data_IF_009605328393
#
_entry.id   IF_009605328393
#
_cell.length_a   1.000
_cell.length_b   1.000
_cell.length_c   1.000
_cell.angle_alpha   90.00
_cell.angle_beta   90.00
_cell.angle_gamma   90.00
#
_symmetry.space_group_name_H-M   'P 1'
#
loop_
_entity.id
_entity.type
_entity.pdbx_description
1 polymer ?
#
# COMPACT_ATOMS: atom_id res chain seq x y z
N UNK A 1 -4.90 20.48 -12.27
CA UNK A 1 -4.81 19.03 -11.62
C UNK A 1 -4.77 18.73 -10.02
N UNK A 2 -6.17 18.43 -9.52
CA UNK A 2 -5.92 18.75 -8.14
C UNK A 2 -5.08 17.91 -7.33
N UNK A 3 -4.48 19.19 -6.08
CA UNK A 3 -3.25 18.56 -5.11
C UNK A 3 -3.36 17.37 -4.55
N UNK A 4 -4.31 17.11 -4.23
CA UNK A 4 -5.05 15.88 -3.40
C UNK A 4 -4.96 14.55 -4.51
N UNK A 5 -5.29 14.99 -5.64
CA UNK A 5 -5.35 13.38 -6.61
C UNK A 5 -3.54 13.52 -6.88
N UNK A 6 -2.74 14.65 -6.94
CA UNK A 6 -1.33 14.65 -7.34
C UNK A 6 -0.26 13.40 -6.33
N UNK A 7 -1.44 13.90 -4.84
CA UNK A 7 -0.42 13.21 -3.34
C UNK A 7 -0.96 11.80 -3.68
N UNK A 8 -2.27 11.41 -3.78
CA UNK A 8 -2.53 9.77 -3.63
C UNK A 8 -1.31 9.39 -4.90
N UNK A 9 -1.63 9.78 -6.22
CA UNK A 9 -0.41 9.27 -7.23
C UNK A 9 0.50 8.73 -6.62
N UNK A 10 1.22 9.64 -5.98
CA UNK A 10 2.76 9.89 -5.18
C UNK A 10 2.94 8.77 -4.09
N UNK A 11 1.85 8.46 -3.30
CA UNK A 11 1.79 7.60 -2.28
C UNK A 11 1.37 6.27 -3.10
N UNK A 12 0.72 5.92 -4.24
CA UNK A 12 0.79 4.74 -4.73
C UNK A 12 1.83 4.23 -5.75
N UNK A 13 2.84 5.11 -5.76
CA UNK A 13 4.33 4.91 -6.36
C UNK A 13 5.38 4.28 -5.43
N UNK A 14 4.92 5.38 -4.28
CA UNK A 14 5.70 4.60 -2.98
C UNK A 14 5.47 3.34 -2.58
N UNK A 15 3.42 2.76 -2.15
CA UNK A 15 3.28 1.65 -1.84
C UNK A 15 3.95 0.52 -3.27
N UNK A 16 3.54 1.01 -4.56
CA UNK A 16 4.28 0.18 -5.50
C UNK A 16 5.89 -0.48 -5.81
N UNK A 17 7.02 0.29 -5.14
CA UNK A 17 8.17 0.63 -4.85
C UNK A 17 8.06 -0.65 -3.76
N UNK A 18 7.21 -0.72 -2.72
CA UNK A 18 7.56 -1.69 -1.85
C UNK A 18 6.82 -3.21 -1.96
N UNK A 19 6.05 -2.87 -2.99
CA UNK A 19 5.18 -4.11 -3.91
C UNK A 19 6.72 -4.87 -4.43
N UNK A 20 7.26 -3.82 -5.23
CA UNK A 20 8.23 -4.85 -6.15
C UNK A 20 9.50 -5.02 -5.16
N UNK A 21 10.25 -4.45 -3.62
CA UNK A 21 10.95 -5.44 -2.73
C UNK A 21 10.19 -6.78 -2.76
N UNK A 22 8.76 -6.76 -2.42
CA UNK A 22 7.94 -7.97 -2.25
C UNK A 22 8.17 -9.45 -3.38
N UNK A 23 7.88 -8.72 -4.22
CA UNK A 23 8.46 -9.48 -5.59
C UNK A 23 9.94 -10.05 -5.55
N UNK A 24 10.63 -8.97 -5.57
CA UNK A 24 11.83 -9.71 -5.77
C UNK A 24 12.57 -10.53 -4.90
N UNK A 25 12.06 -10.13 -3.64
CA UNK A 25 12.26 -11.08 -2.60
C UNK A 25 11.49 -12.71 -2.99
N UNK A 26 10.61 -13.02 -3.37
CA UNK A 26 9.83 -13.64 -3.89
C UNK A 26 10.50 -14.37 -4.88
N UNK A 27 11.05 -14.03 -6.05
CA UNK A 27 11.99 -14.28 -6.75
C UNK A 27 13.38 -14.59 -6.51
N UNK A 28 13.81 -14.00 -5.66
CA UNK A 28 15.20 -14.48 -4.92
C UNK A 28 15.52 -15.85 -4.29
N UNK A 29 14.56 -16.06 -3.40
CA UNK A 29 14.17 -17.30 -2.77
C UNK A 29 13.94 -18.37 -3.89
N UNK A 30 12.55 -18.24 -5.04
CA UNK A 30 12.60 -19.35 -5.89
C UNK A 30 14.11 -19.84 -6.77
N UNK A 31 15.34 -18.69 -6.42
CA UNK A 31 16.22 -18.75 -7.13
C UNK A 31 17.32 -19.52 -6.03
N UNK A 32 16.83 -19.96 -5.06
CA UNK A 32 17.92 -20.69 -4.10
C UNK A 32 18.07 -19.82 -2.52
N UNK A 33 17.75 -18.52 -2.72
CA UNK A 33 17.92 -17.26 -1.77
C UNK A 33 17.37 -17.84 -0.32
N UNK A 34 18.25 -17.74 0.79
CA UNK A 34 17.00 -17.60 1.84
C UNK A 34 16.25 -16.48 2.66
N UNK A 35 14.66 -16.50 2.75
CA UNK A 35 14.34 -15.25 3.00
C UNK A 35 14.36 -14.80 3.51
N UNK A 36 14.10 -12.95 3.48
CA UNK A 36 14.39 -12.02 4.35
C UNK A 36 13.51 -11.47 5.62
N UNK A 37 13.07 -12.32 6.55
CA UNK A 37 11.89 -12.11 6.96
C UNK A 37 11.97 -10.61 8.18
N UNK A 38 12.67 -10.19 8.30
CA UNK A 38 12.96 -8.97 8.72
C UNK A 38 12.51 -7.79 7.49
N UNK A 39 13.23 -7.65 6.53
CA UNK A 39 12.73 -6.89 5.42
C UNK A 39 11.25 -7.55 5.15
N UNK A 40 10.57 -8.41 5.17
CA UNK A 40 9.39 -8.97 4.52
C UNK A 40 8.40 -8.60 5.71
N UNK A 41 9.02 -8.65 6.87
CA UNK A 41 7.71 -8.13 7.97
C UNK A 41 7.87 -6.32 7.85
N UNK A 42 9.12 -5.65 7.83
CA UNK A 42 8.47 -4.05 7.70
C UNK A 42 8.18 -3.58 6.81
N UNK A 43 8.35 -4.29 5.75
CA UNK A 43 7.38 -4.14 4.10
C UNK A 43 5.98 -3.93 4.68
N UNK A 44 5.61 -5.29 5.31
CA UNK A 44 4.10 -5.50 5.28
C UNK A 44 3.85 -4.73 6.47
N UNK A 45 4.44 -4.33 7.56
CA UNK A 45 4.17 -3.66 8.66
C UNK A 45 3.76 -2.24 8.04
N UNK A 46 4.80 -1.45 7.03
CA UNK A 46 4.21 -0.44 6.56
C UNK A 46 2.76 -0.44 5.52
N UNK A 47 2.88 -1.27 4.31
CA UNK A 47 1.86 -1.29 3.73
C UNK A 47 0.43 -1.69 4.34
N UNK A 48 0.50 -2.70 5.59
CA UNK A 48 -0.70 -2.32 6.29
C UNK A 48 -0.78 -1.04 7.41
N UNK A 49 -0.07 -0.99 7.97
CA UNK A 49 -0.38 0.41 8.20
C UNK A 49 -0.38 1.98 7.55
N UNK A 50 0.74 2.38 6.73
CA UNK A 50 0.54 3.68 6.47
C UNK A 50 -1.11 3.82 5.46
N UNK A 51 -1.48 2.77 4.61
CA UNK A 51 -2.68 2.87 3.90
C UNK A 51 -3.66 3.44 4.75
N UNK A 52 -3.78 2.94 6.15
CA UNK A 52 -5.19 2.71 6.81
C UNK A 52 -5.71 3.74 7.54
N UNK A 53 -3.63 4.59 7.63
CA UNK A 53 -3.92 5.74 8.87
C UNK A 53 -3.87 6.95 8.18
N UNK A 54 -3.50 7.02 6.29
CA UNK A 54 -3.04 8.12 6.29
C UNK A 54 -3.65 8.58 4.41
N UNK A 55 -3.74 6.90 4.24
CA UNK A 55 -4.15 7.28 2.48
C UNK A 55 -5.58 7.10 2.31
N UNK A 56 -5.92 5.87 3.02
CA UNK A 56 -7.57 5.00 3.06
C UNK A 56 -8.43 6.53 3.50
N UNK A 57 -8.49 6.67 4.10
CA UNK A 57 -9.30 7.74 4.93
C UNK A 57 -9.57 9.35 3.78
N UNK A 58 -8.67 9.61 2.80
CA UNK A 58 -8.92 10.47 1.74
C UNK A 58 -9.66 9.65 0.76
N UNK A 59 -9.22 8.62 0.22
CA UNK A 59 -9.61 8.00 -0.77
C UNK A 59 -11.29 7.57 -0.50
N UNK A 60 -11.84 7.25 0.66
CA UNK A 60 -13.25 6.95 0.84
C UNK A 60 -13.84 8.31 1.05
N UNK A 61 -13.06 9.45 1.39
CA UNK A 61 -14.01 10.48 1.54
C UNK A 61 -14.04 11.06 0.00
N UNK A 62 -13.67 11.21 -1.28
CA UNK A 62 -13.19 11.40 -2.63
C UNK A 62 -13.99 10.15 -3.32
N UNK A 63 -14.06 9.08 -2.81
CA UNK A 63 -15.41 7.79 -3.48
C UNK A 63 -17.21 8.04 -2.99
N UNK A 64 -16.97 8.18 -1.53
CA UNK A 64 -17.90 8.56 -1.10
C UNK A 64 -18.82 9.92 -1.95
N UNK A 65 -18.40 10.79 -2.02
CA UNK A 65 -18.75 12.01 -2.79
C UNK A 65 -19.05 11.77 -4.09
N UNK A 66 -18.17 10.61 -5.04
CA UNK A 66 -18.18 10.26 -6.35
C UNK A 66 -19.42 9.43 -6.31
N UNK A 67 -19.32 8.84 -5.22
CA UNK A 67 -21.12 8.00 -5.66
C UNK A 67 -22.28 8.87 -5.66
N UNK A 68 -21.94 9.95 -4.82
CA UNK A 68 -23.00 10.62 -4.94
C UNK A 68 -23.34 11.16 -5.90
N UNK A 69 -22.14 12.01 -6.70
CA UNK A 69 -22.51 12.79 -7.99
C UNK A 69 -22.65 11.80 -9.21
N UNK A 70 -22.17 10.65 -9.34
CA UNK A 70 -22.13 9.66 -10.47
C UNK A 70 -22.22 7.93 -9.50
N UNK A 71 -23.93 8.05 -9.48
CA UNK A 71 -24.52 6.64 -8.65
C UNK A 71 -23.85 5.34 -9.78
N UNK A 72 -23.54 5.66 -10.61
CA UNK A 72 -23.10 4.35 -11.62
C UNK A 72 -21.81 4.06 -11.69
N UNK A 73 -20.96 4.69 -10.24
CA UNK A 73 -19.60 4.41 -9.76
C UNK A 73 -19.80 3.36 -8.04
N UNK A 74 -20.98 3.44 -7.95
CA UNK A 74 -21.45 2.47 -7.14
C UNK A 74 -20.91 1.22 -6.83
N UNK A 75 -20.69 0.69 -8.11
CA UNK A 75 -20.28 -1.01 -8.24
C UNK A 75 -18.60 -1.24 -7.95
N UNK A 76 -17.99 0.17 -9.13
CA UNK A 76 -16.35 0.40 -8.79
C UNK A 76 -16.38 0.35 -7.33
N UNK A 77 -16.65 1.45 -7.03
CA UNK A 77 -16.19 1.80 -5.19
C UNK A 77 -16.52 0.71 -3.97
N UNK A 78 -17.34 -0.01 -4.14
CA UNK A 78 -17.85 -1.32 -3.75
C UNK A 78 -16.69 -2.09 -3.69
N UNK A 79 -16.57 -2.53 -5.06
CA UNK A 79 -15.15 -3.61 -5.06
C UNK A 79 -13.99 -2.79 -4.43
N UNK A 80 -13.68 -1.56 -4.51
CA UNK A 80 -12.76 -0.67 -3.80
C UNK A 80 -12.26 -1.31 -2.65
N UNK A 81 -13.47 -0.98 -1.73
CA UNK A 81 -13.63 -1.39 -0.68
C UNK A 81 -13.86 -2.64 -0.15
N UNK A 82 -14.47 -3.82 -0.87
CA UNK A 82 -13.66 -5.09 -0.72
C UNK A 82 -12.42 -5.60 -1.16
N UNK A 83 -12.06 -4.98 -1.66
CA UNK A 83 -10.27 -5.16 -2.05
C UNK A 83 -9.62 -4.29 -0.80
N UNK A 84 -9.47 -3.17 -0.32
CA UNK A 84 -9.39 -2.92 1.24
C UNK A 84 -9.20 -3.46 2.38
N UNK A 85 -10.27 -4.28 2.57
CA UNK A 85 -10.63 -5.32 3.24
C UNK A 85 -10.04 -6.26 2.85
N UNK A 86 -9.57 -7.36 1.90
CA UNK A 86 -8.94 -8.63 1.65
C UNK A 86 -7.77 -8.16 1.78
N UNK A 87 -6.97 -6.86 1.30
CA UNK A 87 -5.68 -6.40 1.39
C UNK A 87 -5.45 -6.25 2.99
N UNK A 88 -6.39 -6.06 3.85
CA UNK A 88 -5.81 -5.37 5.17
C UNK A 88 -5.93 -7.45 5.91
N UNK A 89 -7.02 -8.13 5.47
CA UNK A 89 -7.00 -9.28 5.82
C UNK A 89 -5.77 -10.03 5.59
N UNK A 90 -5.12 -10.28 4.54
CA UNK A 90 -4.04 -10.77 3.72
C UNK A 90 -3.06 -10.14 4.31
N UNK A 91 -2.88 -8.96 4.40
CA UNK A 91 -1.61 -8.47 4.97
C UNK A 91 -1.46 -8.75 6.39
N UNK A 92 -2.11 -8.37 7.31
CA UNK A 92 -2.03 -9.13 8.79
C UNK A 92 -1.48 -10.50 8.97
N UNK A 93 -1.65 -10.85 8.05
CA UNK A 93 -1.49 -12.70 8.53
C UNK A 93 0.18 -12.65 8.12
N UNK A 94 0.39 -11.98 6.74
CA UNK A 94 1.28 -12.24 6.07
C UNK A 94 2.32 -11.45 7.57
N UNK A 95 2.58 -10.42 7.70
CA UNK A 95 3.28 -9.87 9.18
C UNK A 95 3.29 -10.13 10.24
N UNK A 96 2.27 -11.48 10.76
CA UNK A 96 2.09 -11.60 11.82
C UNK A 96 3.06 -13.16 11.59
N UNK A 97 3.00 -13.93 10.24
CA UNK A 97 4.00 -14.86 10.08
C UNK A 97 5.03 -14.55 9.80
N UNK A 98 5.40 -13.57 9.03
CA UNK A 98 7.11 -12.97 9.20
C UNK A 98 7.58 -12.94 10.56
N UNK A 99 6.93 -11.93 11.54
CA UNK A 99 7.59 -11.29 12.78
C UNK A 99 7.67 -12.64 14.03
N UNK A 100 6.94 -14.10 13.90
CA UNK A 100 6.77 -15.02 14.35
C UNK A 100 7.97 -16.08 14.21
N UNK A 101 8.34 -15.94 12.58
CA UNK A 101 9.49 -16.42 11.87
C UNK A 101 10.90 -15.80 12.85
N UNK A 102 11.13 -14.79 12.86
CA UNK A 102 11.54 -13.80 13.60
C UNK A 102 12.18 -14.04 14.63
N UNK A 103 11.09 -14.81 15.48
CA UNK A 103 11.30 -15.23 16.90
C UNK A 103 11.48 -15.97 16.90
N UNK A 104 12.50 -16.94 15.82
CA UNK A 104 12.84 -18.57 15.89
C UNK A 104 11.51 -19.51 16.46
N UNK A 105 10.50 -19.05 15.54
CA UNK A 105 9.11 -20.02 15.59
C UNK A 105 9.38 -20.71 14.01
N UNK A 106 9.03 -21.90 14.16
CA UNK A 106 9.03 -22.58 12.85
C UNK A 106 7.89 -22.43 11.68
N UNK A 107 8.00 -21.62 11.02
CA UNK A 107 7.00 -21.49 9.80
C UNK A 107 7.36 -21.62 8.85
N UNK A 108 6.84 -22.89 7.85
CA UNK A 108 7.37 -22.94 6.72
C UNK A 108 7.08 -21.89 5.40
N UNK A 109 7.95 -21.42 5.09
CA UNK A 109 8.35 -20.61 3.79
C UNK A 109 6.90 -21.16 2.24
N UNK A 110 7.16 -21.92 1.86
CA UNK A 110 5.78 -22.15 1.48
C UNK A 110 4.22 -20.92 1.34
N UNK A 111 3.88 -21.33 2.56
CA UNK A 111 2.63 -20.49 3.56
C UNK A 111 2.82 -19.03 3.02
N UNK A 112 4.09 -18.52 3.65
CA UNK A 112 4.29 -17.17 3.88
C UNK A 112 4.29 -16.45 2.02
N UNK A 113 4.91 -17.56 1.53
CA UNK A 113 5.15 -17.11 -0.15
C UNK A 113 3.86 -17.31 -0.81
N UNK A 114 3.20 -17.84 -0.37
CA UNK A 114 1.30 -17.65 -1.25
C UNK A 114 0.69 -16.59 -0.86
N UNK A 115 0.61 -16.67 0.33
CA UNK A 115 -0.26 -15.08 0.83
C UNK A 115 0.73 -13.88 0.26
N UNK A 116 2.03 -13.54 0.77
CA UNK A 116 2.33 -12.86 0.25
C UNK A 116 2.52 -12.58 -1.87
N UNK A 117 2.16 -13.29 -2.38
CA UNK A 117 2.46 -13.40 -3.57
C UNK A 117 0.86 -13.21 -4.03
N UNK A 118 0.11 -13.27 -3.09
CA UNK A 118 -1.52 -12.93 -3.30
C UNK A 118 -1.51 -11.52 -3.08
N UNK A 119 -1.29 -11.26 -1.79
CA UNK A 119 -1.14 -9.22 -1.78
C UNK A 119 -0.44 -8.60 -2.67
N UNK A 120 0.89 -9.17 -3.18
CA UNK A 120 1.39 -8.27 -4.05
C UNK A 120 0.70 -8.02 -5.47
N UNK A 121 -0.22 -9.12 -5.51
CA UNK A 121 -0.76 -8.88 -6.96
C UNK A 121 -2.49 -8.25 -6.86
N UNK A 122 -2.78 -8.31 -5.31
CA UNK A 122 -3.99 -7.71 -5.49
C UNK A 122 -3.72 -5.95 -5.11
N UNK A 123 -2.72 -6.11 -4.94
CA UNK A 123 -2.39 -4.83 -4.26
C UNK A 123 -1.78 -3.70 -5.43
N UNK A 124 -1.44 -4.75 -6.51
CA UNK A 124 -1.62 -3.68 -8.36
C UNK A 124 -2.56 -3.58 -8.90
N UNK A 125 -3.49 -4.44 -8.30
CA UNK A 125 -4.48 -4.70 -9.32
C UNK A 125 -5.66 -3.60 -8.85
N UNK A 126 -5.44 -3.26 -7.36
CA UNK A 126 -5.99 -2.37 -6.90
C UNK A 126 -5.43 -0.82 -6.74
N UNK A 127 -4.62 -0.87 -6.82
CA UNK A 127 -4.26 0.40 -7.30
C UNK A 127 -3.95 1.23 -8.35
N UNK A 128 -3.97 -0.35 -9.99
CA UNK A 128 -4.39 -0.01 -10.93
C UNK A 128 -6.01 0.82 -10.90
N UNK A 129 -6.63 0.16 -10.66
CA UNK A 129 -8.59 0.30 -10.54
C UNK A 129 -8.30 1.77 -9.91
N UNK A 130 -7.40 2.29 -8.69
CA UNK A 130 -7.69 3.53 -8.40
C UNK A 130 -6.74 4.85 -9.44
N UNK A 131 -6.11 4.35 -10.00
CA UNK A 131 -5.20 5.30 -10.80
C UNK A 131 -5.98 5.22 -11.92
N UNK A 132 -6.20 4.79 -12.83
CA UNK A 132 -6.93 4.30 -14.07
C UNK A 132 -8.65 4.56 -14.26
N UNK A 133 -9.05 4.74 -13.35
CA UNK A 133 -10.96 4.51 -12.95
C UNK A 133 -11.20 5.31 -11.60
N UNK A 134 -11.06 5.19 -11.01
CA UNK A 134 -11.73 6.08 -9.77
C UNK A 134 -11.19 7.01 -9.86
N UNK A 135 -10.14 7.34 -9.57
CA UNK A 135 -9.38 8.80 -9.58
C UNK A 135 -9.76 9.61 -10.59
N UNK A 136 -9.40 9.19 -11.84
CA UNK A 136 -9.43 9.99 -12.69
C UNK A 136 -10.70 10.32 -13.27
N UNK A 137 -11.81 9.28 -12.43
CA UNK A 137 -13.27 9.38 -12.70
C UNK A 137 -13.60 10.91 -11.64
N UNK A 138 -13.12 10.75 -10.57
CA UNK A 138 -13.43 11.81 -9.46
C UNK A 138 -12.97 13.44 -10.10
N UNK A 139 -11.56 13.18 -10.34
CA UNK A 139 -10.83 14.60 -11.11
C UNK A 139 -11.78 15.08 -12.31
N UNK A 140 -12.64 14.17 -13.11
CA UNK A 140 -13.66 14.37 -13.80
C UNK A 140 -14.84 15.53 -13.43
N UNK A 141 -15.28 14.96 -12.20
CA UNK A 141 -16.63 14.81 -12.08
C UNK A 141 -16.81 15.54 -10.78
N UNK A 142 -15.67 15.61 -9.79
CA UNK A 142 -16.13 16.23 -8.79
C UNK A 142 -14.92 17.79 -8.38
N UNK A 143 -16.40 19.24 -7.97
CA UNK A 143 -15.65 20.11 -7.97
C UNK A 143 -13.90 20.49 -6.65
N UNK A 144 -13.43 21.18 -7.13
CA UNK A 144 -12.29 21.48 -6.48
C UNK A 144 -12.87 21.35 -4.75
N UNK A 145 -14.28 22.18 -4.05
CA UNK A 145 -13.90 22.57 -3.03
C UNK A 145 -14.69 20.72 -2.27
N UNK A 146 -15.15 19.71 -3.33
CA UNK A 146 -15.39 18.51 -2.50
C UNK A 146 -14.03 18.05 -2.37
N UNK A 147 -12.79 18.04 -2.88
CA UNK A 147 -12.00 17.73 -2.30
C UNK A 147 -11.41 17.78 -1.20
N UNK A 148 -10.68 16.59 -0.23
CA UNK A 148 -10.20 16.85 0.68
C UNK A 148 -8.83 17.63 1.16
N UNK A 149 -8.90 19.15 1.89
CA UNK A 149 -8.10 19.74 1.77
C UNK A 149 -6.73 19.62 2.32
N UNK A 150 -5.53 19.38 1.41
CA UNK A 150 -4.53 19.47 1.12
C UNK A 150 -3.96 19.71 2.73
N UNK A 151 -4.03 20.74 3.25
CA UNK A 151 -3.38 21.66 4.62
C UNK A 151 -4.23 20.20 6.43
N UNK A 152 -5.09 19.90 6.00
CA UNK A 152 -5.81 19.33 6.90
C UNK A 152 -5.27 17.77 7.36
N UNK A 153 -4.29 17.20 6.41
CA UNK A 153 -3.74 16.42 6.46
C UNK A 153 -2.48 16.27 6.41
N UNK A 154 -1.70 15.72 7.46
CA UNK A 154 -0.39 15.72 7.90
C UNK A 154 0.60 15.14 6.77
N UNK A 155 1.50 16.02 6.72
CA UNK A 155 2.40 16.29 5.58
C UNK A 155 3.23 14.65 5.24
N UNK A 156 3.53 14.91 4.36
CA UNK A 156 4.79 14.03 3.62
C UNK A 156 5.76 13.86 4.50
N UNK A 157 6.12 14.84 4.90
CA UNK A 157 7.22 15.09 6.16
C UNK A 157 6.94 13.48 7.43
N UNK A 158 5.91 13.64 7.44
CA UNK A 158 4.98 12.79 8.38
C UNK A 158 5.66 11.28 8.25
N UNK A 159 5.35 10.97 7.00
CA UNK A 159 5.36 9.58 6.58
C UNK A 159 7.01 8.89 7.23
N UNK A 160 6.55 7.61 7.78
CA UNK A 160 7.31 7.30 8.71
C UNK A 160 8.79 6.09 7.95
N UNK A 161 8.66 6.41 6.19
CA UNK A 161 9.32 5.71 5.60
C UNK A 161 10.28 6.61 4.25
N UNK A 162 9.26 7.40 4.17
CA UNK A 162 9.42 8.39 2.56
C UNK A 162 9.70 9.88 3.21
N UNK A 163 9.52 10.14 4.47
CA UNK A 163 8.79 11.40 5.21
C UNK A 163 10.73 11.80 5.27
N UNK A 164 10.50 13.02 6.02
CA UNK A 164 12.44 14.06 6.24
C UNK A 164 12.93 12.80 7.02
N UNK A 165 12.55 12.20 8.08
CA UNK A 165 12.67 11.56 9.30
C UNK A 165 11.99 9.97 9.11
N UNK A 166 13.37 9.05 8.43
CA UNK A 166 13.28 7.58 8.42
C UNK A 166 12.74 7.19 9.81
N UNK A 167 11.71 6.56 10.48
CA UNK A 167 11.45 5.79 11.59
C UNK A 167 12.56 4.96 12.15
N UNK A 168 13.06 4.59 13.10
CA UNK A 168 13.79 3.64 13.77
C UNK A 168 13.64 2.23 13.04
N UNK A 169 12.61 1.67 13.14
CA UNK A 169 11.55 0.25 12.70
C UNK A 169 11.72 0.04 11.03
N UNK A 170 12.01 1.19 10.28
CA UNK A 170 11.85 1.00 8.76
C UNK A 170 13.43 1.06 8.59
N UNK A 171 14.20 1.59 9.01
CA UNK A 171 15.48 1.97 8.82
C UNK A 171 16.52 0.71 7.76
N UNK A 172 15.88 -0.50 7.93
CA UNK A 172 16.35 -1.52 7.39
C UNK A 172 15.96 -1.20 6.45
N UNK A 173 14.29 -1.31 5.90
CA UNK A 173 13.67 -1.50 4.68
C UNK A 173 14.26 -0.05 3.71
N UNK A 174 14.56 1.42 4.15
CA UNK A 174 15.00 2.21 3.75
C UNK A 174 16.71 2.37 2.90
N UNK A 175 17.43 1.42 3.97
CA UNK A 175 18.23 1.14 3.72
C UNK A 175 18.47 0.15 2.36
N UNK A 176 17.55 -0.94 2.11
CA UNK A 176 17.31 -1.71 0.69
C UNK A 176 17.13 -0.92 -0.02
N UNK A 177 15.89 -0.14 0.05
CA UNK A 177 15.32 0.93 -1.26
C UNK A 177 16.59 1.29 -1.88
N UNK A 178 16.95 2.29 -1.17
CA UNK A 178 18.39 3.58 -1.23
C UNK A 178 19.45 2.78 -2.09
N UNK A 179 19.41 0.77 -1.92
CA UNK A 179 20.43 0.44 -2.78
C UNK A 179 20.50 -0.36 -3.53
N UNK A 180 18.82 -0.61 -4.63
CA UNK A 180 18.17 -1.56 -5.09
C UNK A 180 19.14 -1.05 -6.74
N UNK A 181 19.57 0.53 -6.59
CA UNK A 181 19.73 0.55 -7.52
C UNK A 181 20.94 0.99 -8.12
N UNK A 182 22.02 0.53 -7.52
CA UNK A 182 23.43 0.77 -7.17
C UNK A 182 24.16 -0.55 -7.96
#
# INVERSE_FOLDING_TARGET
MNITYQRLKNEHERLLTLVEVLEEELVRVDQGGEPNYVLLGDCMDYLCCYPETFHHPIEEKIMNQLAVIEPASRELIQTLNQEHLTLKDLGQRVSTSCRAVAQESLFPWEEIRTELAAYAALMREHILHEDNEALPLAEQLLPDEMWPESSSLENDDSDPLFGKVVADGYRNLYHHIINRGS
#
